data_IF_024585352468
#
_entry.id   IF_024585352468
#
_cell.length_a   1.000
_cell.length_b   1.000
_cell.length_c   1.000
_cell.angle_alpha   90.00
_cell.angle_beta   90.00
_cell.angle_gamma   90.00
#
_symmetry.space_group_name_H-M   'P 1'
#
loop_
_entity.id
_entity.type
_entity.pdbx_description
1 polymer ?
#
# COMPACT_ATOMS: atom_id res chain seq x y z
N UNK A 1 16.78 -15.96 -23.78
CA UNK A 1 16.59 -14.44 -23.26
C UNK A 1 16.68 -13.83 -22.29
N UNK A 2 17.70 -13.19 -21.45
CA UNK A 2 18.02 -12.86 -20.53
C UNK A 2 16.64 -11.69 -20.14
N UNK A 3 16.30 -11.91 -18.99
CA UNK A 3 14.73 -11.22 -18.26
C UNK A 3 15.22 -10.03 -17.85
N UNK A 4 14.65 -9.02 -18.15
CA UNK A 4 14.92 -7.49 -17.60
C UNK A 4 15.23 -7.53 -15.60
N UNK A 5 15.94 -7.27 -15.36
CA UNK A 5 15.92 -7.49 -13.99
C UNK A 5 14.89 -5.77 -13.48
N UNK A 6 13.99 -6.34 -13.14
CA UNK A 6 13.38 -5.12 -12.98
C UNK A 6 12.88 -5.30 -11.75
N UNK A 7 13.14 -4.06 -10.89
CA UNK A 7 12.13 -3.96 -9.35
C UNK A 7 11.08 -3.15 -9.45
N UNK A 8 9.69 -3.83 -9.09
CA UNK A 8 8.65 -3.27 -8.73
C UNK A 8 8.13 -2.54 -7.41
N UNK A 9 7.78 -1.69 -7.04
CA UNK A 9 7.27 -1.29 -5.92
C UNK A 9 5.70 -0.82 -6.23
N UNK A 10 5.29 -1.02 -4.97
CA UNK A 10 3.61 -1.01 -4.89
C UNK A 10 3.29 -0.67 -3.50
N UNK A 11 2.00 0.09 -3.60
CA UNK A 11 1.27 0.47 -2.48
C UNK A 11 -0.47 -0.16 -2.25
N UNK A 12 0.10 -0.55 -0.89
CA UNK A 12 -1.92 -0.74 -0.98
C UNK A 12 -2.71 -0.03 0.24
N UNK A 13 -3.78 0.21 -0.11
CA UNK A 13 -4.87 0.79 0.89
C UNK A 13 -6.38 0.39 0.75
N UNK A 14 -7.20 0.71 1.78
CA UNK A 14 -8.41 0.16 1.33
C UNK A 14 -9.26 1.35 2.55
N UNK A 15 -9.83 1.63 1.42
CA UNK A 15 -11.29 2.79 1.76
C UNK A 15 -11.95 3.04 0.83
N UNK A 16 -13.05 3.85 1.46
CA UNK A 16 -14.37 4.26 0.20
C UNK A 16 -13.60 4.75 -0.54
N UNK A 17 -14.33 4.76 -2.11
CA UNK A 17 -14.23 4.93 -3.04
C UNK A 17 -15.65 5.24 -3.76
N UNK A 18 -15.73 6.27 -4.71
CA UNK A 18 -17.06 6.40 -6.02
C UNK A 18 -16.71 5.81 -7.17
N UNK A 19 -17.76 4.97 -7.82
CA UNK A 19 -17.53 4.50 -9.16
C UNK A 19 -17.78 5.71 -10.42
N UNK A 20 -17.24 6.31 -11.20
CA UNK A 20 -17.62 7.15 -11.87
C UNK A 20 -17.59 6.89 -13.34
N UNK A 21 -18.74 6.29 -13.65
CA UNK A 21 -18.46 5.35 -14.76
C UNK A 21 -17.46 4.35 -15.20
N UNK A 22 -16.37 4.28 -15.65
CA UNK A 22 -15.26 3.38 -15.72
C UNK A 22 -14.23 4.18 -14.71
N UNK A 23 -14.24 4.93 -14.52
CA UNK A 23 -13.31 5.33 -13.31
C UNK A 23 -13.74 5.48 -11.78
N UNK A 24 -12.57 5.73 -11.23
CA UNK A 24 -12.74 5.58 -9.59
C UNK A 24 -12.50 6.36 -9.11
N UNK A 25 -12.88 7.33 -8.47
CA UNK A 25 -12.54 8.85 -7.63
C UNK A 25 -12.56 8.28 -5.77
N UNK A 26 -12.15 9.28 -5.57
CA UNK A 26 -11.90 9.18 -3.30
C UNK A 26 -10.41 9.30 -2.94
N UNK A 27 -10.63 9.96 -1.96
CA UNK A 27 -9.48 9.93 -0.92
C UNK A 27 -8.63 8.61 -0.83
N UNK A 28 -9.23 7.44 -0.46
CA UNK A 28 -8.43 5.73 -0.94
C UNK A 28 -7.58 5.95 -1.84
N UNK A 29 -7.66 5.91 -3.28
CA UNK A 29 -7.50 6.16 -4.60
C UNK A 29 -5.62 6.89 -4.15
N UNK A 30 -5.92 8.11 -4.54
CA UNK A 30 -4.78 9.09 -4.15
C UNK A 30 -4.03 8.58 -2.86
N UNK A 31 -4.66 7.98 -1.38
CA UNK A 31 -3.55 7.58 -0.68
C UNK A 31 -2.72 5.99 -1.13
N UNK A 32 -3.57 5.37 -1.81
CA UNK A 32 -3.09 3.87 -1.84
C UNK A 32 -2.01 4.70 -3.07
N UNK A 33 -1.97 5.52 -3.54
CA UNK A 33 -0.75 5.93 -4.52
C UNK A 33 -0.01 6.87 -4.35
N UNK A 34 -0.27 7.26 -2.92
CA UNK A 34 1.13 7.83 -2.04
C UNK A 34 1.73 6.75 -1.36
N UNK A 35 1.50 5.80 -0.75
CA UNK A 35 1.63 5.29 -0.03
C UNK A 35 2.77 4.02 -1.22
N UNK A 36 2.35 4.32 -2.43
CA UNK A 36 3.18 3.17 -3.60
C UNK A 36 4.47 4.28 -3.89
N UNK A 37 4.11 5.54 -4.07
CA UNK A 37 5.15 6.42 -3.65
C UNK A 37 6.29 6.63 -2.78
N UNK A 38 5.75 5.51 -1.82
CA UNK A 38 7.16 5.59 -0.58
C UNK A 38 7.63 4.38 -0.20
N UNK A 39 7.17 3.64 -1.10
CA UNK A 39 7.78 2.13 -1.05
C UNK A 39 9.37 2.19 -1.67
N UNK A 40 10.24 1.63 -1.16
CA UNK A 40 11.74 0.88 -1.46
C UNK A 40 11.60 0.23 -2.99
N UNK A 41 12.39 0.13 -3.72
CA UNK A 41 12.61 -1.08 -4.89
C UNK A 41 12.30 -2.43 -3.94
N UNK A 42 11.31 -3.04 -4.94
CA UNK A 42 11.29 -4.45 -4.60
C UNK A 42 9.73 -4.79 -2.77
N UNK A 43 9.12 -3.44 -2.58
CA UNK A 43 8.33 -3.24 -1.38
C UNK A 43 7.17 -3.23 -2.06
N UNK A 44 6.03 -3.88 -1.04
CA UNK A 44 4.75 -3.57 -0.72
C UNK A 44 4.72 -3.13 0.46
N UNK A 45 4.06 -1.81 0.30
CA UNK A 45 3.55 -0.68 1.38
C UNK A 45 2.24 -0.75 1.51
N UNK A 46 1.73 -1.22 2.76
CA UNK A 46 0.73 -1.27 3.10
C UNK A 46 0.37 0.17 4.29
N UNK A 47 -0.89 0.49 4.50
CA UNK A 47 -1.93 1.11 5.39
C UNK A 47 -1.80 0.32 6.56
N UNK A 48 -2.17 0.35 7.80
CA UNK A 48 -2.56 0.10 8.89
C UNK A 48 -3.62 -0.91 8.56
N UNK A 49 -5.29 -0.01 7.87
CA UNK A 49 -6.05 -0.56 7.36
C UNK A 49 -6.11 -1.93 6.91
N UNK A 50 -5.40 -1.70 6.11
CA UNK A 50 -4.92 -3.29 5.46
C UNK A 50 -4.72 -3.96 5.74
N UNK A 51 -3.89 -3.81 6.91
CA UNK A 51 -2.94 -4.86 7.84
C UNK A 51 -4.13 -5.42 8.73
N UNK A 52 -4.80 -5.02 9.40
CA UNK A 52 -5.95 -4.87 10.38
C UNK A 52 -6.78 -5.70 9.88
N UNK A 53 -7.63 -5.47 8.30
CA UNK A 53 -8.09 -6.28 7.49
C UNK A 53 -7.71 -7.80 7.24
N UNK A 54 -6.65 -7.93 7.27
CA UNK A 54 -6.07 -8.95 6.37
C UNK A 54 -5.57 -9.75 7.62
N UNK A 55 -5.81 -9.64 9.22
CA UNK A 55 -5.51 -10.35 10.51
C UNK A 55 -5.62 -11.94 9.83
N UNK A 56 -4.74 -12.71 10.22
CA UNK A 56 -5.07 -14.51 10.04
C UNK A 56 -4.65 -14.89 8.48
N UNK A 57 -4.17 -14.16 7.57
CA UNK A 57 -3.79 -14.36 6.13
C UNK A 57 -2.28 -14.69 6.14
N UNK A 58 -1.71 -14.47 7.10
CA UNK A 58 -0.47 -15.15 6.82
C UNK A 58 0.37 -14.30 6.60
N UNK A 59 0.17 -13.11 6.16
CA UNK A 59 0.92 -12.16 5.57
C UNK A 59 1.92 -11.08 6.71
N UNK A 60 3.18 -11.48 6.94
CA UNK A 60 3.69 -10.31 7.71
C UNK A 60 4.42 -9.30 7.47
N UNK A 61 3.84 -8.48 8.53
CA UNK A 61 4.18 -6.58 8.58
C UNK A 61 5.36 -6.77 9.21
N UNK A 62 6.32 -5.67 8.51
CA UNK A 62 7.32 -4.87 9.23
C UNK A 62 7.13 -3.52 9.22
N UNK A 63 6.99 -2.66 10.12
CA UNK A 63 6.82 -1.40 10.73
C UNK A 63 7.65 -0.70 10.24
N UNK A 64 7.44 0.41 9.57
CA UNK A 64 7.94 1.14 8.34
C UNK A 64 7.43 2.94 9.11
N UNK A 65 6.79 3.10 10.20
CA UNK A 65 6.63 3.85 10.97
C UNK A 65 5.52 4.52 10.39
N UNK A 66 5.51 5.91 11.53
CA UNK A 66 4.51 7.36 10.76
C UNK A 66 4.88 8.42 10.18
N UNK A 67 3.72 8.73 8.78
CA UNK A 67 4.34 9.56 7.12
C UNK A 67 3.07 10.05 7.71
N UNK A 68 3.21 11.40 7.14
CA UNK A 68 2.05 12.50 6.58
C UNK A 68 2.20 12.43 4.88
N UNK A 69 0.88 12.44 4.26
CA UNK A 69 0.52 11.87 3.04
C UNK A 69 0.42 12.99 2.79
N UNK A 70 0.82 13.95 1.25
CA UNK A 70 0.66 14.98 0.54
C UNK A 70 -0.86 14.72 0.23
N UNK A 71 -1.86 15.90 0.98
CA UNK A 71 -3.29 15.87 0.63
C UNK A 71 -3.82 15.11 1.12
N UNK A 72 -3.59 14.68 1.95
CA UNK A 72 -3.99 13.46 3.09
C UNK A 72 -4.03 13.88 4.64
N UNK A 73 -5.36 14.10 5.16
CA UNK A 73 -5.17 14.67 6.26
C UNK A 73 -4.63 13.42 7.60
N UNK A 74 -4.21 13.80 8.74
CA UNK A 74 -3.35 13.09 9.62
C UNK A 74 -2.34 12.78 9.40
N UNK A 75 -1.98 11.59 10.51
CA UNK A 75 -0.79 10.97 10.43
C UNK A 75 -0.61 8.90 10.10
N UNK A 76 -0.35 8.42 9.22
CA UNK A 76 -0.45 7.11 8.77
C UNK A 76 0.65 6.32 9.03
N UNK A 77 0.19 5.25 9.81
CA UNK A 77 1.20 3.93 10.07
C UNK A 77 1.41 3.52 8.97
N UNK A 78 2.20 2.57 8.35
CA UNK A 78 2.56 2.23 7.28
C UNK A 78 3.49 0.96 7.99
N UNK A 79 3.15 -0.05 6.75
CA UNK A 79 3.95 -1.51 6.92
C UNK A 79 4.43 -2.01 5.74
N UNK A 80 5.60 -2.67 5.69
CA UNK A 80 5.89 -3.39 4.47
C UNK A 80 5.36 -5.04 4.69
N UNK A 81 4.46 -5.38 3.62
CA UNK A 81 4.38 -6.85 3.88
C UNK A 81 4.82 -7.37 3.00
N UNK A 82 5.11 -8.76 3.44
CA UNK A 82 5.77 -9.63 2.56
C UNK A 82 4.87 -10.99 2.77
N UNK A 83 4.46 -12.05 2.10
CA UNK A 83 4.26 -13.30 1.61
C UNK A 83 4.69 -14.16 3.07
N UNK A 84 4.11 -15.02 3.39
CA UNK A 84 4.59 -16.18 3.89
C UNK A 84 5.60 -17.08 2.74
N UNK A 85 6.77 -17.46 3.38
CA UNK A 85 7.51 -18.03 2.53
C UNK A 85 7.09 -19.22 1.88
N UNK A 86 6.38 -19.77 0.65
CA UNK A 86 5.95 -20.68 0.35
C UNK A 86 7.29 -21.95 0.55
#
# INVERSE_FOLDING_TARGET
>A
MRGLRLSLRAGVHTGEVELLGAEIEGIAVHIGARVAALADPGEVLVTSTVRDLVAGSGIVFTDRGTRTLRGVPGRWKLFAARGAAG
#
